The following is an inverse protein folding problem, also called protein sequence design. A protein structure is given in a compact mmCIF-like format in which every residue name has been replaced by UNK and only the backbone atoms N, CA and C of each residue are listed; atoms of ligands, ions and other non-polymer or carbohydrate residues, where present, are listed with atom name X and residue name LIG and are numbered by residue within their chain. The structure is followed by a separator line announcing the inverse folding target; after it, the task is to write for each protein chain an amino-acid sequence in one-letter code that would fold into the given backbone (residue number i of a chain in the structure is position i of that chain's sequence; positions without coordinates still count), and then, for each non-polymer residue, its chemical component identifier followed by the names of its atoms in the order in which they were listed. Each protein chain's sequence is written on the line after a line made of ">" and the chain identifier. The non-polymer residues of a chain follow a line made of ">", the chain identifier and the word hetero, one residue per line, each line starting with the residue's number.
data_IF_357353663534
#
_entry.id   IF_357353663534
#
_cell.length_a   1.000
_cell.length_b   1.000
_cell.length_c   1.000
_cell.angle_alpha   90.00
_cell.angle_beta   90.00
_cell.angle_gamma   90.00
#
_symmetry.space_group_name_H-M   'P 1'
#
loop_
_entity.id
_entity.type
_entity.pdbx_description
1 polymer ?
#
# COMPACT_ATOMS: atom_id res chain seq x y z
N UNK A 1 -56.85 21.03 -3.55
CA UNK A 1 -56.56 22.30 -2.89
C UNK A 1 -54.62 22.22 -2.67
N UNK A 2 -54.46 22.97 -4.05
CA UNK A 2 -54.05 24.43 -3.69
C UNK A 2 -53.22 24.56 -2.72
N UNK A 3 -51.67 25.38 -2.38
CA UNK A 3 -51.00 26.09 -3.41
C UNK A 3 -49.75 26.06 -3.14
N UNK A 4 -48.26 26.12 -4.16
CA UNK A 4 -47.87 27.65 -4.70
C UNK A 4 -47.00 28.42 -2.97
N UNK A 5 -45.79 28.60 -2.86
CA UNK A 5 -45.53 29.59 -4.13
C UNK A 5 -43.73 29.36 -3.29
N UNK A 6 -42.89 30.01 -4.57
CA UNK A 6 -41.30 29.89 -4.84
C UNK A 6 -41.37 31.62 -4.40
N UNK A 7 -39.32 31.50 -4.14
CA UNK A 7 -39.11 32.71 -3.68
C UNK A 7 -37.55 32.73 -4.09
N UNK A 8 -36.96 33.32 -4.87
CA UNK A 8 -35.98 33.17 -5.38
C UNK A 8 -35.56 35.24 -5.50
N UNK A 9 -34.67 35.54 -4.43
CA UNK A 9 -34.16 37.15 -4.99
C UNK A 9 -32.05 37.22 -4.36
N UNK A 10 -31.00 36.92 -5.36
CA UNK A 10 -30.79 38.11 -6.17
C UNK A 10 -29.81 38.98 -5.04
N UNK A 11 -28.50 38.92 -5.47
CA UNK A 11 -27.41 39.62 -4.62
C UNK A 11 -27.53 41.26 -5.02
N UNK A 12 -26.56 42.33 -4.74
CA UNK A 12 -25.91 43.38 -5.43
C UNK A 12 -24.92 43.46 -4.95
N UNK A 13 -24.61 44.01 -5.80
CA UNK A 13 -23.01 44.56 -6.51
C UNK A 13 -22.07 45.71 -5.63
N UNK A 14 -20.93 45.29 -5.59
CA UNK A 14 -19.38 46.50 -5.64
C UNK A 14 -20.06 48.05 -5.14
N UNK A 15 -18.99 48.32 -4.64
CA UNK A 15 -18.37 49.48 -4.00
C UNK A 15 -16.99 49.73 -3.63
N UNK A 16 -16.41 50.57 -4.98
CA UNK A 16 -14.82 50.60 -4.52
C UNK A 16 -14.89 52.17 -3.73
N UNK A 17 -14.16 52.54 -2.67
CA UNK A 17 -13.10 54.14 -2.11
C UNK A 17 -11.67 53.58 -1.83
N UNK A 18 -10.82 54.47 -3.01
CA UNK A 18 -9.62 54.41 -2.65
C UNK A 18 -9.63 56.57 -1.99
N UNK A 19 -8.33 55.99 -1.35
CA UNK A 19 -7.56 57.57 -0.61
C UNK A 19 -6.07 56.98 -0.84
N UNK A 20 -5.77 57.82 -1.02
CA UNK A 20 -3.77 57.74 -1.40
C UNK A 20 -3.89 59.41 0.14
N UNK A 21 -2.91 59.50 0.83
CA UNK A 21 -2.74 60.89 1.44
C UNK A 21 -0.72 60.56 1.50
N UNK A 22 -0.90 61.47 1.23
CA UNK A 22 1.09 62.46 0.79
C UNK A 22 1.10 63.30 1.88
N UNK A 23 2.52 63.51 2.32
CA UNK A 23 3.27 64.49 2.83
C UNK A 23 4.71 63.88 3.29
N UNK A 24 5.47 64.38 2.80
CA UNK A 24 6.40 65.40 2.61
C UNK A 24 7.83 65.80 2.04
N UNK A 25 8.72 66.03 1.23
CA UNK A 25 9.73 66.18 0.66
C UNK A 25 10.83 66.91 1.55
N UNK A 26 12.39 66.35 1.35
CA UNK A 26 13.80 66.53 1.18
C UNK A 26 14.02 68.38 1.40
N UNK A 27 15.23 68.57 1.60
CA UNK A 27 16.37 68.47 0.93
C UNK A 27 17.87 67.94 1.38
N UNK A 28 19.03 67.22 0.44
CA UNK A 28 19.86 66.79 0.92
C UNK A 28 20.91 67.82 1.37
N UNK A 29 22.36 67.21 2.04
CA UNK A 29 23.82 67.71 1.71
C UNK A 29 24.76 66.96 1.32
N UNK A 30 25.56 67.43 0.64
CA UNK A 30 27.07 66.89 0.08
C UNK A 30 28.21 66.81 0.83
N UNK A 31 29.12 66.20 1.21
CA UNK A 31 30.46 65.50 1.03
C UNK A 31 31.42 67.01 1.69
N UNK A 32 31.96 66.47 2.89
CA UNK A 32 33.61 66.62 2.95
C UNK A 32 34.10 65.93 4.01
N UNK A 33 35.21 64.93 3.48
CA UNK A 33 36.37 64.20 3.83
C UNK A 33 37.08 64.33 5.32
N UNK A 34 36.99 63.67 6.20
CA UNK A 34 37.81 62.93 6.77
C UNK A 34 38.31 61.58 7.55
N UNK A 35 39.49 61.30 7.71
CA UNK A 35 40.64 60.16 7.81
C UNK A 35 40.38 58.85 9.04
N UNK A 36 39.83 57.61 8.93
CA UNK A 36 40.28 56.72 9.29
C UNK A 36 39.96 56.66 11.18
N UNK A 37 40.25 55.38 11.49
CA UNK A 37 40.31 54.37 11.50
C UNK A 37 39.26 52.80 11.40
N UNK A 38 39.27 51.55 10.53
CA UNK A 38 39.59 50.42 11.08
C UNK A 38 37.41 49.70 11.92
N UNK A 39 37.07 48.78 11.06
CA UNK A 39 36.72 47.65 11.14
C UNK A 39 35.50 46.73 12.17
N UNK A 40 34.71 46.30 11.93
CA UNK A 40 34.53 45.30 11.44
C UNK A 40 33.68 44.32 10.32
N UNK A 41 33.94 43.85 9.27
CA UNK A 41 33.26 43.05 8.21
C UNK A 41 32.05 42.39 8.92
N UNK A 42 31.11 42.97 7.68
CA UNK A 42 30.01 42.49 7.43
C UNK A 42 30.15 40.73 6.45
N UNK A 43 30.90 39.88 6.87
CA UNK A 43 30.25 38.64 5.87
C UNK A 43 28.77 38.33 6.51
N UNK A 44 28.40 38.82 4.73
CA UNK A 44 26.79 37.86 4.21
C UNK A 44 27.27 36.72 4.44
N UNK A 45 26.34 36.01 5.67
CA UNK A 45 26.43 34.35 6.00
C UNK A 45 25.14 34.01 4.86
N UNK A 46 26.03 33.41 3.81
CA UNK A 46 25.22 32.62 2.56
C UNK A 46 25.59 31.17 2.67
N UNK A 47 26.12 30.98 3.86
CA UNK A 47 26.79 29.62 4.29
C UNK A 47 25.76 28.33 4.80
N UNK A 48 25.22 28.99 5.45
CA UNK A 48 24.07 28.18 6.43
C UNK A 48 22.85 27.63 5.88
N UNK A 49 22.13 27.91 4.29
CA UNK A 49 21.36 27.30 3.47
C UNK A 49 21.96 25.92 2.78
N UNK A 50 23.50 26.30 1.72
CA UNK A 50 23.72 25.43 0.81
C UNK A 50 24.08 24.17 1.58
N UNK A 51 24.99 24.40 2.94
CA UNK A 51 25.52 22.85 4.04
C UNK A 51 24.34 22.31 4.18
N UNK A 52 23.28 22.79 5.05
CA UNK A 52 21.80 21.95 5.21
C UNK A 52 21.28 21.25 4.26
N UNK A 53 21.15 22.18 3.31
CA UNK A 53 20.74 21.10 1.89
C UNK A 53 21.44 19.63 1.73
N UNK A 54 23.01 20.05 1.66
CA UNK A 54 23.79 19.22 1.41
C UNK A 54 23.62 18.00 2.34
N UNK A 55 23.35 18.48 3.57
CA UNK A 55 23.69 17.24 4.93
C UNK A 55 22.40 16.27 4.46
N UNK A 56 21.05 17.43 4.27
CA UNK A 56 20.03 16.31 4.08
C UNK A 56 19.75 15.62 3.07
N UNK A 57 19.99 15.96 1.61
CA UNK A 57 20.31 15.28 0.84
C UNK A 57 21.54 13.94 0.81
N UNK A 58 22.35 14.17 2.05
CA UNK A 58 23.38 13.28 2.17
C UNK A 58 22.88 12.28 3.47
N UNK A 59 21.99 12.79 4.31
CA UNK A 59 20.62 11.81 4.94
C UNK A 59 20.03 11.16 4.29
N UNK A 60 19.08 11.87 3.05
CA UNK A 60 18.55 10.96 2.18
C UNK A 60 19.06 9.49 1.59
N UNK A 61 20.06 10.18 0.68
CA UNK A 61 21.30 8.90 0.25
C UNK A 61 21.70 7.91 1.40
N UNK A 62 21.61 8.15 2.62
CA UNK A 62 21.90 7.20 3.65
C UNK A 62 20.55 6.04 3.67
N UNK A 63 19.49 6.64 3.99
CA UNK A 63 17.93 6.24 4.38
C UNK A 63 17.95 5.49 3.56
N UNK A 64 17.50 5.50 1.90
CA UNK A 64 17.57 4.96 0.43
C UNK A 64 18.49 3.84 0.79
N UNK A 65 19.76 3.92 1.05
CA UNK A 65 20.53 2.70 0.78
C UNK A 65 20.27 1.57 2.02
N UNK A 66 19.64 2.18 3.26
CA UNK A 66 19.60 1.24 3.98
C UNK A 66 18.19 0.64 3.82
N UNK A 67 16.96 1.45 3.27
CA UNK A 67 15.95 0.79 3.00
C UNK A 67 16.45 -0.30 1.49
N UNK A 68 17.31 0.35 0.82
CA UNK A 68 17.17 -1.37 -0.20
C UNK A 68 17.47 -2.27 -0.02
N UNK A 69 19.06 -2.06 1.45
CA UNK A 69 19.25 -3.42 2.19
C UNK A 69 18.56 -4.10 2.83
N UNK A 70 17.75 -3.92 3.36
CA UNK A 70 16.28 -4.33 4.03
C UNK A 70 15.52 -4.83 2.99
N UNK A 71 15.13 -4.30 1.83
CA UNK A 71 14.09 -4.70 0.95
C UNK A 71 14.96 -6.21 0.23
N UNK A 72 16.37 -5.96 -0.24
CA UNK A 72 16.88 -6.92 -0.47
C UNK A 72 16.74 -8.14 0.55
N UNK A 73 16.90 -7.95 1.65
CA UNK A 73 17.24 -8.89 2.87
C UNK A 73 16.14 -9.88 2.76
N UNK A 74 15.15 -9.12 2.57
CA UNK A 74 13.71 -9.04 2.40
C UNK A 74 13.16 -10.14 1.18
N UNK A 75 13.44 -9.97 -0.46
CA UNK A 75 13.73 -10.74 -0.99
C UNK A 75 14.18 -12.00 -0.76
N UNK A 76 15.07 -11.61 -0.18
CA UNK A 76 16.15 -13.30 -0.10
C UNK A 76 15.35 -14.32 1.06
N UNK A 77 14.35 -13.23 1.92
CA UNK A 77 13.95 -14.23 2.65
C UNK A 77 12.38 -15.01 2.46
N UNK A 78 11.96 -14.18 1.34
CA UNK A 78 10.31 -14.16 0.64
C UNK A 78 10.97 -15.71 -0.27
N UNK A 79 12.16 -15.50 -0.89
CA UNK A 79 12.05 -16.51 -1.73
C UNK A 79 12.75 -17.83 -0.99
N UNK A 80 13.52 -18.08 0.43
CA UNK A 80 13.57 -19.11 0.99
C UNK A 80 12.79 -19.80 1.29
N UNK A 81 11.87 -18.61 1.59
CA UNK A 81 10.13 -18.94 2.47
C UNK A 81 9.21 -19.75 1.20
N UNK A 82 8.90 -19.49 -0.23
CA UNK A 82 8.17 -19.72 -1.12
C UNK A 82 9.22 -20.95 -2.04
N UNK A 83 10.40 -20.82 -2.07
CA UNK A 83 10.80 -21.59 -3.07
C UNK A 83 10.79 -23.07 -3.28
N UNK A 84 10.52 -23.66 -1.88
CA UNK A 84 10.32 -25.19 -1.91
C UNK A 84 9.07 -25.82 -0.95
N UNK A 85 8.38 -26.55 -1.43
CA UNK A 85 6.99 -27.07 -0.68
C UNK A 85 7.19 -28.94 -0.02
N UNK A 86 6.80 -29.27 0.49
CA UNK A 86 7.04 -30.64 1.32
C UNK A 86 5.20 -31.44 0.99
N UNK A 87 5.57 -32.53 0.37
CA UNK A 87 4.74 -33.32 0.31
C UNK A 87 4.64 -34.24 1.81
N UNK A 88 3.44 -34.04 2.44
CA UNK A 88 3.42 -35.12 3.66
C UNK A 88 4.17 -34.57 4.74
N UNK A 89 4.32 -35.23 5.65
CA UNK A 89 4.64 -35.45 7.06
C UNK A 89 5.78 -36.10 7.33
N UNK A 90 6.28 -36.69 6.06
CA UNK A 90 7.87 -37.16 6.14
C UNK A 90 8.75 -35.69 6.33
N UNK A 91 9.30 -36.18 7.31
CA UNK A 91 10.77 -35.13 7.59
C UNK A 91 11.72 -35.50 6.97
N UNK A 92 13.06 -35.09 6.59
CA UNK A 92 14.22 -35.44 6.11
C UNK A 92 14.34 -35.98 4.49
N UNK A 93 13.82 -34.55 3.94
CA UNK A 93 14.40 -34.28 2.25
C UNK A 93 14.25 -32.59 2.24
N UNK A 94 15.28 -32.56 1.57
CA UNK A 94 14.75 -30.88 1.18
C UNK A 94 13.82 -30.83 -0.05
N UNK A 95 12.74 -29.99 0.24
CA UNK A 95 11.35 -30.28 -0.12
C UNK A 95 11.58 -30.25 -1.78
N UNK A 96 10.30 -30.48 -2.40
CA UNK A 96 10.57 -30.03 -4.02
C UNK A 96 10.78 -28.74 -4.11
N UNK A 97 11.07 -28.44 -5.01
CA UNK A 97 11.25 -27.09 -5.91
C UNK A 97 9.95 -26.66 -6.61
N UNK A 98 9.32 -25.50 -5.87
CA UNK A 98 7.99 -24.86 -6.67
C UNK A 98 7.94 -24.82 -8.01
N UNK A 99 9.27 -24.60 -8.43
CA UNK A 99 9.20 -24.37 -10.38
C UNK A 99 9.20 -25.31 -10.81
N UNK A 100 9.56 -26.76 -10.20
CA UNK A 100 10.10 -27.58 -10.75
C UNK A 100 8.22 -28.46 -11.58
N UNK A 101 7.28 -27.95 -10.33
CA UNK A 101 6.08 -28.78 -10.49
C UNK A 101 5.10 -27.79 -10.63
N UNK A 102 5.41 -26.52 -10.51
CA UNK A 102 3.76 -25.36 -10.93
C UNK A 102 3.37 -25.71 -12.16
N UNK A 103 2.40 -25.82 -12.09
CA UNK A 103 1.28 -25.62 -13.07
C UNK A 103 0.50 -24.56 -12.72
N UNK A 104 0.38 -23.69 -14.06
CA UNK A 104 -0.43 -22.30 -14.12
C UNK A 104 -1.87 -22.66 -13.75
N UNK A 105 -2.20 -21.53 -12.87
CA UNK A 105 -3.98 -22.04 -12.95
C UNK A 105 -4.69 -21.45 -13.55
N UNK A 106 -5.80 -22.16 -14.13
CA UNK A 106 -6.75 -21.01 -14.61
C UNK A 106 -7.72 -20.49 -13.95
N UNK A 107 -7.28 -19.18 -14.16
CA UNK A 107 -7.95 -17.89 -12.98
C UNK A 107 -9.05 -17.20 -14.20
N UNK A 108 -10.39 -16.67 -12.98
CA UNK A 108 -10.95 -15.77 -14.36
C UNK A 108 -11.51 -15.27 -13.26
N UNK A 109 -12.20 -13.76 -13.54
CA UNK A 109 -13.22 -12.68 -13.04
C UNK A 109 -14.69 -13.73 -12.60
N UNK A 110 -14.68 -13.50 -11.26
CA UNK A 110 -15.51 -14.39 -10.78
C UNK A 110 -16.53 -13.22 -10.77
N UNK A 111 -18.17 -13.59 -11.16
CA UNK A 111 -19.03 -12.88 -10.86
C UNK A 111 -19.68 -12.45 -9.70
N UNK A 112 -19.78 -10.83 -9.08
CA UNK A 112 -20.07 -10.67 -8.01
C UNK A 112 -21.62 -11.09 -7.66
N UNK A 113 -21.79 -11.79 -7.68
CA UNK A 113 -23.61 -12.20 -6.81
C UNK A 113 -23.78 -13.80 -6.95
N UNK A 114 -23.62 -14.45 -5.66
CA UNK A 114 -23.93 -15.70 -4.33
C UNK A 114 -22.69 -16.38 -4.59
N UNK A 115 -22.65 -17.01 -2.86
CA UNK A 115 -22.36 -18.10 -2.60
C UNK A 115 -22.66 -19.36 -3.36
N UNK A 116 -22.33 -19.67 -4.07
CA UNK A 116 -22.69 -21.23 -4.55
C UNK A 116 -22.43 -22.17 -3.73
N UNK A 117 -23.71 -22.55 -3.40
CA UNK A 117 -23.76 -23.83 -2.66
C UNK A 117 -23.48 -25.01 -3.28
N UNK A 118 -22.30 -25.89 -3.20
CA UNK A 118 -22.31 -27.01 -3.22
C UNK A 118 -22.47 -27.66 -4.18
N UNK A 119 -21.58 -28.24 -4.86
CA UNK A 119 -21.61 -29.38 -6.56
C UNK A 119 -21.11 -28.74 -7.70
N UNK A 120 -19.82 -29.01 -8.22
CA UNK A 120 -19.25 -28.53 -9.41
C UNK A 120 -19.63 -30.02 -10.13
N UNK A 121 -20.80 -30.51 -9.96
CA UNK A 121 -21.30 -31.53 -11.29
C UNK A 121 -22.54 -31.59 -11.87
N UNK A 122 -22.57 -30.05 -12.01
CA UNK A 122 -23.96 -29.98 -12.70
C UNK A 122 -23.21 -28.45 -13.21
N UNK A 123 -22.33 -27.79 -13.93
CA UNK A 123 -22.03 -26.98 -14.88
C UNK A 123 -21.77 -26.96 -16.14
N UNK A 124 -22.94 -27.86 -17.37
CA UNK A 124 -23.06 -27.82 -18.59
C UNK A 124 -24.28 -27.34 -18.75
N UNK A 125 -25.49 -27.66 -17.91
CA UNK A 125 -26.76 -27.44 -18.53
C UNK A 125 -27.29 -26.10 -18.15
N UNK A 126 -27.09 -24.98 -17.73
CA UNK A 126 -28.01 -23.71 -17.55
C UNK A 126 -27.53 -22.86 -18.26
N UNK A 127 -28.04 -22.65 -19.52
CA UNK A 127 -28.19 -21.80 -20.42
C UNK A 127 -28.26 -20.25 -19.84
N UNK A 128 -27.59 -19.97 -21.01
CA UNK A 128 -27.69 -18.20 -21.81
C UNK A 128 -28.57 -17.03 -20.97
N UNK A 129 -27.55 -16.43 -20.44
CA UNK A 129 -27.82 -14.90 -20.42
C UNK A 129 -26.49 -14.16 -20.08
N UNK A 130 -25.80 -13.23 -21.49
CA UNK A 130 -24.47 -12.24 -21.67
C UNK A 130 -23.26 -13.22 -21.37
N UNK A 131 -22.50 -13.61 -22.78
CA UNK A 131 -21.37 -14.23 -22.63
C UNK A 131 -20.50 -12.71 -22.22
N UNK A 132 -19.75 -12.94 -21.07
CA UNK A 132 -18.50 -12.23 -21.11
C UNK A 132 -17.83 -13.51 -21.07
N UNK A 133 -16.96 -12.87 -21.78
CA UNK A 133 -16.11 -14.46 -22.35
C UNK A 133 -15.49 -14.70 -21.10
N UNK A 134 -15.26 -15.74 -20.49
CA UNK A 134 -13.96 -16.81 -19.55
C UNK A 134 -13.05 -16.23 -20.26
N UNK A 135 -12.32 -14.88 -19.35
CA UNK A 135 -10.90 -14.14 -19.90
C UNK A 135 -10.03 -14.70 -19.36
N UNK A 136 -9.23 -15.79 -19.16
CA UNK A 136 -8.00 -16.20 -18.20
C UNK A 136 -7.59 -14.85 -18.21
N UNK A 137 -7.39 -15.53 -16.51
CA UNK A 137 -6.76 -14.05 -16.10
C UNK A 137 -5.11 -14.63 -15.39
N UNK A 138 -4.02 -13.96 -16.09
CA UNK A 138 -2.79 -14.35 -15.08
C UNK A 138 -2.49 -13.81 -14.21
N UNK A 139 -2.11 -14.74 -13.42
CA UNK A 139 -1.85 -14.04 -11.70
C UNK A 139 -0.86 -13.33 -11.59
N UNK A 140 0.19 -12.17 -12.61
CA UNK A 140 0.27 -11.22 -12.45
C UNK A 140 -0.33 -10.08 -12.86
N UNK A 141 -1.27 -10.16 -13.51
CA UNK A 141 -2.41 -9.51 -14.17
C UNK A 141 -4.09 -9.64 -13.14
N UNK A 142 -4.04 -9.66 -11.67
CA UNK A 142 -4.85 -10.46 -11.39
C UNK A 142 -5.23 -8.71 -10.33
N UNK A 143 -4.51 -7.34 -10.71
CA UNK A 143 -4.65 -5.87 -10.17
C UNK A 143 -4.95 -5.27 -11.73
N UNK A 144 -4.53 -5.82 -12.71
CA UNK A 144 -4.89 -5.06 -13.79
C UNK A 144 -6.63 -4.71 -14.02
N UNK A 145 -6.76 -3.49 -14.55
CA UNK A 145 -8.56 -3.42 -14.45
C UNK A 145 -8.54 -4.10 -16.17
N UNK A 146 -9.62 -4.89 -16.23
CA UNK A 146 -9.46 -5.30 -17.94
C UNK A 146 -10.52 -4.32 -18.99
N UNK A 147 -10.64 -3.15 -18.33
CA UNK A 147 -11.73 -2.15 -19.43
C UNK A 147 -11.38 -0.97 -18.83
N UNK A 148 -11.02 0.38 -19.53
CA UNK A 148 -10.66 1.54 -19.42
C UNK A 148 -11.57 2.40 -18.46
N UNK A 149 -13.36 1.77 -18.19
CA UNK A 149 -14.31 2.50 -17.43
C UNK A 149 -13.95 1.52 -16.20
N UNK A 150 -13.24 0.41 -15.68
CA UNK A 150 -13.32 -0.15 -14.42
C UNK A 150 -12.53 0.48 -13.79
N UNK A 151 -12.95 0.80 -12.36
CA UNK A 151 -12.21 1.56 -11.13
C UNK A 151 -10.80 0.80 -10.66
N UNK A 152 -10.01 1.51 -10.61
CA UNK A 152 -8.51 0.84 -10.21
C UNK A 152 -9.01 -0.51 -8.90
N UNK A 153 -8.45 -1.64 -9.13
CA UNK A 153 -8.80 -2.17 -8.15
C UNK A 153 -8.10 -2.30 -7.11
N UNK A 154 -8.37 -2.40 -6.00
CA UNK A 154 -7.46 -2.63 -4.69
C UNK A 154 -7.39 -3.98 -3.93
N UNK A 155 -8.47 -4.41 -3.80
CA UNK A 155 -8.74 -5.26 -3.15
C UNK A 155 -9.29 -7.18 -4.23
N UNK A 156 -8.22 -8.02 -3.98
CA UNK A 156 -8.56 -8.99 -4.87
C UNK A 156 -8.44 -10.11 -3.79
N UNK A 157 -10.18 -11.18 -3.95
CA UNK A 157 -10.41 -12.41 -3.13
C UNK A 157 -10.28 -13.20 -4.17
N UNK A 158 -9.38 -14.47 -4.33
CA UNK A 158 -9.84 -15.70 -5.22
C UNK A 158 -10.13 -16.62 -4.14
N UNK A 159 -11.27 -17.33 -4.54
CA UNK A 159 -11.73 -18.18 -4.12
C UNK A 159 -11.99 -18.85 -5.03
N UNK A 160 -12.22 -20.47 -4.66
CA UNK A 160 -11.64 -21.96 -5.14
C UNK A 160 -11.90 -22.98 -4.71
N UNK A 161 -11.91 -24.39 -4.96
CA UNK A 161 -12.19 -25.64 -4.10
C UNK A 161 -11.14 -25.78 -3.57
N UNK A 162 -11.10 -26.15 -2.29
CA UNK A 162 -9.62 -27.24 -1.34
C UNK A 162 -9.18 -27.69 -2.50
N UNK A 163 -7.78 -27.35 -2.33
CA UNK A 163 -6.59 -28.66 -2.82
C UNK A 163 -6.55 -27.62 -4.46
N UNK A 164 -7.35 -26.54 -4.86
CA UNK A 164 -6.97 -26.21 -6.19
C UNK A 164 -5.63 -25.35 -7.11
N UNK A 165 -4.92 -25.61 -5.65
CA UNK A 165 -4.04 -24.83 -5.74
C UNK A 165 -3.68 -23.04 -5.59
N UNK A 166 -4.61 -22.18 -4.75
CA UNK A 166 -4.57 -21.13 -4.12
C UNK A 166 -3.26 -20.66 -3.67
N UNK A 167 -2.89 -21.38 -2.60
CA UNK A 167 -1.28 -21.38 -1.51
C UNK A 167 -0.27 -21.12 -2.51
N UNK A 168 -0.44 -22.40 -3.63
CA UNK A 168 0.53 -22.63 -4.98
C UNK A 168 0.61 -21.36 -5.62
N UNK A 169 -0.38 -20.87 -6.44
CA UNK A 169 -0.51 -19.68 -6.75
C UNK A 169 0.13 -18.27 -5.85
N UNK A 170 -0.14 -18.06 -5.10
CA UNK A 170 0.86 -17.34 -3.61
C UNK A 170 2.05 -17.41 -3.48
N UNK A 171 2.45 -18.74 -3.63
CA UNK A 171 4.09 -18.93 -3.43
C UNK A 171 4.61 -18.60 -4.49
N UNK A 172 3.57 -18.80 -5.29
CA UNK A 172 5.10 -18.36 -6.82
C UNK A 172 4.68 -17.07 -6.88
N UNK A 173 4.14 -16.77 -7.20
CA UNK A 173 3.75 -14.81 -7.27
C UNK A 173 5.15 -14.27 -6.33
N UNK A 174 4.80 -14.85 -5.10
CA UNK A 174 5.67 -14.12 -4.23
C UNK A 174 7.48 -14.59 -4.40
N UNK A 175 7.55 -15.68 -4.85
CA UNK A 175 8.82 -16.36 -5.55
C UNK A 175 9.27 -15.70 -6.65
N UNK A 176 8.65 -15.81 -7.42
CA UNK A 176 8.79 -14.50 -9.14
C UNK A 176 9.30 -13.05 -8.63
N UNK A 177 8.09 -12.94 -7.94
CA UNK A 177 8.93 -10.59 -7.42
C UNK A 177 9.88 -10.91 -6.77
N UNK A 178 10.30 -12.14 -5.62
CA UNK A 178 11.33 -11.76 -5.17
C UNK A 178 13.04 -12.28 -5.50
N UNK A 179 12.74 -13.09 -6.75
CA UNK A 179 14.07 -13.10 -8.07
C UNK A 179 14.08 -12.40 -8.98
N UNK A 180 13.36 -11.37 -8.70
CA UNK A 180 13.20 -10.03 -10.23
C UNK A 180 12.50 -10.80 -11.53
N UNK A 181 11.81 -11.68 -11.30
CA UNK A 181 11.05 -12.20 -12.72
C UNK A 181 10.36 -11.44 -13.21
N UNK A 182 8.86 -11.20 -12.00
CA UNK A 182 7.50 -10.52 -12.77
C UNK A 182 7.25 -9.10 -11.36
N UNK A 183 6.08 -9.00 -11.82
CA UNK A 183 5.98 -7.84 -10.97
C UNK A 183 7.18 -6.74 -9.95
N UNK A 184 7.63 -6.02 -10.69
CA UNK A 184 8.83 -4.87 -10.04
C UNK A 184 8.40 -3.55 -10.20
N UNK A 185 7.36 -3.56 -10.71
CA UNK A 185 6.35 -2.76 -10.27
C UNK A 185 6.20 -1.91 -9.14
N UNK A 186 5.70 -3.62 -8.27
CA UNK A 186 5.56 -3.48 -6.68
C UNK A 186 7.19 -3.33 -6.14
N UNK A 187 6.93 -2.46 -5.16
CA UNK A 187 8.13 -1.94 -4.38
C UNK A 187 8.77 -3.19 -3.28
N UNK A 188 7.31 -3.42 -3.00
CA UNK A 188 7.12 -4.00 -1.65
C UNK A 188 5.92 -5.33 -1.82
N UNK A 189 6.25 -7.03 -1.47
CA UNK A 189 5.20 -7.85 -1.50
C UNK A 189 5.28 -8.39 -0.37
N UNK A 190 4.11 -8.78 0.49
CA UNK A 190 4.54 -9.21 2.14
C UNK A 190 3.27 -10.46 2.20
N UNK A 191 3.81 -11.19 2.43
CA UNK A 191 2.94 -12.37 2.83
C UNK A 191 3.11 -12.79 3.68
N UNK A 192 1.69 -12.79 4.75
CA UNK A 192 1.12 -12.86 5.72
C UNK A 192 -0.27 -14.08 5.77
N UNK A 193 -0.22 -15.31 6.38
CA UNK A 193 -0.95 -16.29 6.19
C UNK A 193 -1.97 -16.16 7.74
N UNK A 194 -2.97 -16.21 7.32
CA UNK A 194 -4.14 -16.10 8.58
C UNK A 194 -4.01 -17.50 9.55
N UNK A 195 -3.07 -18.20 9.37
CA UNK A 195 -2.42 -19.38 10.25
C UNK A 195 -1.25 -18.92 10.94
N UNK A 196 -0.51 -17.48 10.28
CA UNK A 196 0.45 -17.21 11.49
C UNK A 196 -0.03 -15.87 12.44
N UNK A 197 -1.08 -15.32 11.43
CA UNK A 197 -2.08 -14.17 12.50
C UNK A 197 -2.85 -14.49 13.48
N UNK A 198 -2.81 -15.88 13.58
CA UNK A 198 -3.69 -16.59 14.72
C UNK A 198 -2.93 -16.75 15.97
N UNK A 199 -1.34 -16.29 15.61
CA UNK A 199 -0.50 -16.49 16.49
C UNK A 199 -0.85 -15.16 17.95
N UNK A 200 -0.74 -14.34 17.18
CA UNK A 200 -0.88 -12.63 17.35
C UNK A 200 -1.97 -12.28 18.10
N UNK A 201 -3.43 -12.91 17.37
CA UNK A 201 -4.81 -12.48 17.43
C UNK A 201 -5.18 -11.84 18.76
N UNK A 202 -4.98 -12.56 19.67
CA UNK A 202 -4.77 -12.08 21.29
C UNK A 202 -4.32 -10.29 21.35
N UNK A 203 -3.17 -10.06 21.10
CA UNK A 203 -2.36 -8.98 20.92
C UNK A 203 -2.47 -7.55 20.48
N UNK A 204 -2.26 -6.58 21.26
CA UNK A 204 -2.77 -5.06 20.75
C UNK A 204 -1.10 -4.65 19.66
N UNK A 205 -1.26 -4.41 18.49
CA UNK A 205 0.12 -4.09 17.80
C UNK A 205 -0.33 -3.13 16.91
N UNK A 206 0.79 -2.51 16.63
CA UNK A 206 0.49 -1.53 15.21
C UNK A 206 0.82 -2.36 13.86
N UNK A 207 0.22 -1.99 12.65
CA UNK A 207 0.70 -2.50 11.66
C UNK A 207 1.96 -2.24 11.12
N UNK A 208 2.79 -1.36 11.45
CA UNK A 208 4.44 -1.34 11.63
C UNK A 208 5.02 -2.71 12.22
N UNK A 209 4.69 -2.80 13.91
CA UNK A 209 5.03 -3.91 14.62
C UNK A 209 4.71 -5.00 13.90
N UNK A 210 2.80 -5.76 14.08
CA UNK A 210 2.85 -6.55 13.11
C UNK A 210 3.81 -7.42 11.71
N UNK A 211 4.15 -6.03 11.25
CA UNK A 211 5.11 -6.51 9.98
C UNK A 211 6.75 -6.89 10.78
N UNK A 212 7.00 -6.15 11.55
CA UNK A 212 8.59 -6.70 12.13
C UNK A 212 8.26 -7.89 13.29
N UNK A 213 7.52 -8.39 13.83
CA UNK A 213 6.86 -10.02 14.19
C UNK A 213 7.13 -10.65 12.96
N UNK A 214 6.22 -10.05 11.94
CA UNK A 214 6.32 -11.66 10.72
C UNK A 214 7.55 -11.58 9.94
N UNK A 215 7.63 -10.56 9.50
CA UNK A 215 8.84 -10.11 8.95
C UNK A 215 10.63 -9.53 9.37
N UNK A 216 11.25 -10.37 10.20
CA UNK A 216 12.27 -9.87 11.11
C UNK A 216 13.19 -8.98 10.36
N UNK A 217 13.51 -8.98 8.92
CA UNK A 217 14.39 -8.56 8.59
C UNK A 217 14.26 -6.71 8.32
N UNK A 218 12.58 -6.68 8.59
CA UNK A 218 11.93 -5.09 8.54
C UNK A 218 12.15 -4.44 9.84
N UNK A 219 12.93 -4.62 10.71
CA UNK A 219 13.06 -4.07 11.87
C UNK A 219 13.83 -2.78 11.74
N UNK A 220 14.22 -2.74 10.31
CA UNK A 220 14.99 -0.90 10.52
C UNK A 220 13.78 -0.27 9.25
N UNK A 221 12.90 -0.74 8.57
CA UNK A 221 12.00 0.22 8.03
C UNK A 221 10.94 0.82 9.43
N UNK A 222 10.55 1.97 8.65
CA UNK A 222 9.90 2.54 9.40
C UNK A 222 8.70 2.86 8.85
N UNK A 223 8.14 3.92 9.80
CA UNK A 223 6.68 4.46 8.93
C UNK A 223 6.27 4.93 7.75
N UNK A 224 7.27 5.56 7.63
CA UNK A 224 7.45 6.66 6.27
C UNK A 224 7.62 5.80 5.39
N UNK A 225 8.50 5.20 5.43
CA UNK A 225 9.34 4.11 4.07
C UNK A 225 7.84 3.50 3.37
N UNK A 226 7.31 2.66 4.43
CA UNK A 226 5.93 2.19 4.13
C UNK A 226 5.12 2.99 3.19
N UNK A 227 5.01 4.42 3.75
CA UNK A 227 3.69 5.06 3.14
C UNK A 227 4.25 5.32 1.70
N UNK A 228 5.44 5.22 1.48
CA UNK A 228 6.15 5.44 -0.59
C UNK A 228 6.03 4.44 -0.92
N UNK A 229 6.04 3.29 -0.67
CA UNK A 229 6.21 2.02 -1.03
C UNK A 229 4.54 2.07 -2.15
N UNK A 230 4.79 1.20 -3.11
CA UNK A 230 4.18 0.74 -3.91
C UNK A 230 3.71 -1.23 -2.98
N UNK A 231 2.79 -0.99 -2.16
CA UNK A 231 2.76 -2.23 -1.44
C UNK A 231 1.85 -3.38 -2.28
N UNK A 232 2.14 -4.70 -1.99
CA UNK A 232 1.17 -5.46 -2.18
C UNK A 232 1.02 -6.84 -0.90
N UNK A 233 0.13 -6.46 -0.41
CA UNK A 233 -0.32 -7.24 1.19
C UNK A 233 -0.80 -8.74 0.41
N UNK A 234 -0.21 -9.89 0.88
CA UNK A 234 -1.10 -10.85 0.48
C UNK A 234 -1.39 -11.59 1.84
N UNK A 235 -2.80 -11.88 2.42
CA UNK A 235 -3.30 -12.94 3.21
C UNK A 235 -3.77 -14.08 2.49
N UNK A 236 -2.62 -15.23 3.11
CA UNK A 236 -3.59 -16.44 2.33
C UNK A 236 -4.05 -17.35 3.40
N UNK A 237 -4.75 -18.35 3.14
CA UNK A 237 -5.34 -19.50 4.32
C UNK A 237 -6.45 -18.61 4.88
N UNK A 238 -7.46 -17.71 4.32
CA UNK A 238 -8.39 -17.34 5.06
C UNK A 238 -9.52 -18.50 5.69
N UNK A 239 -9.40 -19.91 5.06
CA UNK A 239 -10.51 -20.99 5.48
C UNK A 239 -9.55 -21.17 7.05
N UNK A 240 -8.36 -21.25 7.47
CA UNK A 240 -7.37 -21.18 8.35
C UNK A 240 -7.64 -19.96 9.38
N UNK A 241 -8.45 -19.32 9.14
CA UNK A 241 -8.47 -17.41 10.17
C UNK A 241 -9.23 -18.37 11.62
N UNK A 242 -8.94 -17.75 12.56
CA UNK A 242 -9.57 -17.54 13.82
C UNK A 242 -10.08 -15.79 14.31
N UNK A 243 -9.87 -15.09 13.48
CA UNK A 243 -9.54 -13.67 13.14
C UNK A 243 -11.57 -13.21 13.05
N UNK A 244 -12.38 -12.66 13.51
CA UNK A 244 -13.39 -11.99 13.70
C UNK A 244 -13.79 -11.02 12.99
N UNK A 245 -13.35 -10.56 11.38
CA UNK A 245 -13.35 -9.15 10.91
C UNK A 245 -14.78 -8.41 11.08
N UNK A 246 -15.03 -7.39 11.45
CA UNK A 246 -16.20 -7.09 12.09
C UNK A 246 -16.43 -6.00 10.95
N UNK A 247 -16.74 -5.73 9.51
CA UNK A 247 -16.62 -4.59 8.63
C UNK A 247 -17.47 -3.59 9.31
N UNK A 248 -18.73 -3.51 9.76
CA UNK A 248 -19.02 -2.95 10.86
C UNK A 248 -18.92 -2.21 11.65
N UNK A 249 -18.11 -2.58 12.46
CA UNK A 249 -16.94 -1.74 13.41
C UNK A 249 -16.53 -0.24 12.94
N UNK A 250 -16.54 0.57 13.54
CA UNK A 250 -16.77 2.32 13.06
C UNK A 250 -15.41 3.03 13.84
N UNK A 251 -14.77 1.67 13.65
CA UNK A 251 -13.01 1.89 14.13
C UNK A 251 -12.03 2.35 13.05
N UNK A 252 -11.97 3.77 12.74
CA UNK A 252 -10.94 3.85 11.46
C UNK A 252 -9.77 4.03 12.37
N UNK A 253 -8.58 3.23 11.73
CA UNK A 253 -6.77 3.14 12.02
C UNK A 253 -6.69 4.03 10.55
N UNK A 254 -5.77 4.90 10.56
CA UNK A 254 -4.87 5.49 9.11
C UNK A 254 -3.34 5.07 9.36
N UNK A 255 -3.07 5.37 10.40
CA UNK A 255 -1.89 5.54 10.69
C UNK A 255 -0.89 4.10 11.35
N UNK A 256 0.13 3.66 10.67
CA UNK A 256 0.87 2.15 10.35
C UNK A 256 1.36 2.28 12.19
N UNK A 257 1.47 3.20 12.53
CA UNK A 257 2.14 3.03 14.11
C UNK A 257 1.22 2.85 15.30
N UNK A 258 -0.46 3.52 15.01
CA UNK A 258 -1.43 3.16 16.21
C UNK A 258 -1.49 1.61 16.34
N UNK A 259 -1.70 1.74 17.51
CA UNK A 259 -1.78 0.33 18.06
C UNK A 259 -3.61 -0.38 18.44
N UNK A 260 -3.39 -1.76 17.76
CA UNK A 260 -5.22 -1.95 17.84
C UNK A 260 -4.80 -3.43 17.68
N UNK A 261 -6.22 -4.26 17.66
CA UNK A 261 -5.99 -5.30 17.90
C UNK A 261 -6.11 -5.87 16.11
N UNK A 262 -5.59 -7.25 15.82
CA UNK A 262 -5.60 -8.11 14.41
C UNK A 262 -6.70 -7.56 13.68
N UNK A 263 -7.92 -7.88 14.44
CA UNK A 263 -9.07 -7.88 13.50
C UNK A 263 -9.26 -6.82 12.92
N UNK A 264 -9.24 -5.06 13.50
CA UNK A 264 -9.24 -3.72 13.37
C UNK A 264 -8.43 -3.39 11.96
N UNK A 265 -7.29 -3.72 12.31
CA UNK A 265 -6.08 -3.58 11.61
C UNK A 265 -6.48 -4.22 10.23
N UNK A 266 -6.83 -5.69 10.27
CA UNK A 266 -6.77 -6.08 8.86
C UNK A 266 -8.22 -5.27 8.40
N UNK A 267 -9.19 -5.29 9.09
CA UNK A 267 -10.68 -4.24 8.63
C UNK A 267 -10.55 -3.25 7.69
N UNK A 268 -9.04 -2.18 8.50
CA UNK A 268 -8.83 -0.97 8.09
C UNK A 268 -8.03 -0.90 6.85
N UNK A 269 -7.02 -1.90 6.78
CA UNK A 269 -6.42 -2.34 5.78
C UNK A 269 -7.79 -2.98 4.25
N UNK A 270 -8.65 -3.43 4.58
CA UNK A 270 -9.05 -3.47 3.74
C UNK A 270 -10.05 -2.83 2.56
N UNK A 271 -10.47 -2.20 4.23
CA UNK A 271 -11.15 -0.90 3.61
C UNK A 271 -10.90 0.37 3.54
N UNK A 272 -9.22 0.32 3.24
CA UNK A 272 -8.53 1.11 2.66
C UNK A 272 -7.97 2.50 3.76
N UNK A 273 -8.67 2.62 5.23
CA UNK A 273 -8.21 3.26 5.73
C UNK A 273 -6.97 3.39 6.14
N UNK A 274 -6.40 2.43 6.36
CA UNK A 274 -4.92 2.03 6.64
C UNK A 274 -4.14 1.91 5.45
N UNK A 275 -3.08 2.18 4.50
CA UNK A 275 -2.54 2.00 3.71
C UNK A 275 -3.27 2.35 2.13
N UNK A 276 -3.91 3.40 2.28
CA UNK A 276 -5.30 3.56 1.14
C UNK A 276 -4.00 2.93 -0.03
N UNK A 277 -3.21 3.54 -0.52
CA UNK A 277 -2.49 3.34 -1.53
C UNK A 277 -1.85 1.29 -1.83
N UNK A 278 -2.24 0.46 -0.77
CA UNK A 278 -1.76 -0.69 -0.78
C UNK A 278 -2.60 -1.57 -1.60
N UNK A 279 -2.24 -2.66 -2.64
CA UNK A 279 -3.00 -3.68 -2.75
C UNK A 279 -2.97 -4.87 -1.94
N UNK A 280 -3.92 -5.58 -2.22
CA UNK A 280 -4.56 -6.49 -1.08
C UNK A 280 -5.24 -7.61 -1.77
N UNK A 281 -4.26 -8.49 -1.79
CA UNK A 281 -5.10 -10.24 -2.24
C UNK A 281 -5.15 -10.82 -0.93
N UNK A 282 -6.53 -11.74 -0.69
CA UNK A 282 -6.98 -12.58 -0.12
C UNK A 282 -7.07 -13.87 -0.87
#
# INVERSE_FOLDING_TARGET
>A
SMKEENNRAESPVSSCVSLKSDQSKDPPLVFRDEAGPSNPDVRESSGDHSDRLLTDARMKTGQMRDLQEVLEGHKISLKSRCERVTEGTNEAGSGTLLKQIYTELYITEGQSEEVNTQHEVRQLERTSKKSLQDTPIRCQDIFKAFSEQQKKIRVVLTNGVAGVGKTFSVQKFSLDWAEGLENQDLSLVLLLSFRELNLVRDEQLSLLTLLHVFHPTFQKIRAEDLTVCKLLLIFDGLDESRLSLDFSNKQVISDVTQVSSVNVLLVNLIQGNLLPSALIWI
#
